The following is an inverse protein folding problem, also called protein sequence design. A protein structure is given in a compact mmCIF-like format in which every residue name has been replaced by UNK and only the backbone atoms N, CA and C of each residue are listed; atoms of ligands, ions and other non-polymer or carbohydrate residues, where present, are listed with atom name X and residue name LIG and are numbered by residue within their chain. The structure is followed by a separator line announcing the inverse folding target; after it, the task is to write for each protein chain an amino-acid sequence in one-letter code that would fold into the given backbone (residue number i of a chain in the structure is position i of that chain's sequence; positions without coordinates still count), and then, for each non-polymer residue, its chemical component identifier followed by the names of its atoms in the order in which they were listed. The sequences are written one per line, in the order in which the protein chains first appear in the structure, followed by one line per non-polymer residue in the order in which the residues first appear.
data_IF_491728389674
#
_entry.id   IF_491728389674
#
_cell.length_a   1.000
_cell.length_b   1.000
_cell.length_c   1.000
_cell.angle_alpha   90.00
_cell.angle_beta   90.00
_cell.angle_gamma   90.00
#
_symmetry.space_group_name_H-M   'P 1'
#
loop_
_entity.id
_entity.type
_entity.pdbx_description
1 polymer ?
#
# COMPACT_ATOMS: atom_id res chain seq x y z
N UNK A 1 76.68 1.43 46.32
CA UNK A 1 77.04 1.08 45.14
C UNK A 1 76.90 -0.45 44.96
N UNK A 2 75.78 -1.01 44.11
CA UNK A 2 75.62 -2.31 43.71
C UNK A 2 74.64 -3.38 44.38
N UNK A 3 73.64 -3.51 43.70
CA UNK A 3 73.73 -4.19 42.32
C UNK A 3 71.93 -4.81 42.00
N UNK A 4 71.57 -4.57 41.22
CA UNK A 4 70.41 -5.41 40.25
C UNK A 4 69.76 -6.35 40.92
N UNK A 5 68.07 -6.31 40.22
CA UNK A 5 67.74 -7.51 39.63
C UNK A 5 67.42 -8.96 39.80
N UNK A 6 66.38 -9.64 39.56
CA UNK A 6 64.88 -9.36 39.32
C UNK A 6 64.01 -10.31 40.17
N UNK A 7 63.13 -10.38 40.20
CA UNK A 7 61.92 -11.48 40.10
C UNK A 7 60.72 -11.22 39.38
N UNK A 8 60.45 -11.86 38.57
CA UNK A 8 59.28 -12.41 37.92
C UNK A 8 58.11 -13.08 38.41
N UNK A 9 56.76 -12.15 38.55
CA UNK A 9 55.71 -12.65 37.83
C UNK A 9 54.08 -12.37 38.52
N UNK A 10 53.54 -12.27 37.53
CA UNK A 10 51.80 -12.33 37.63
C UNK A 10 50.99 -11.65 37.06
N UNK A 11 49.99 -12.18 35.90
CA UNK A 11 48.75 -11.31 35.42
C UNK A 11 48.74 -11.46 34.23
N UNK A 12 48.24 -12.47 33.80
CA UNK A 12 47.11 -12.60 32.46
C UNK A 12 46.53 -12.26 32.78
N UNK A 13 46.13 -10.92 32.31
CA UNK A 13 44.67 -10.04 31.92
C UNK A 13 44.01 -10.61 30.41
N UNK A 14 42.70 -11.70 31.47
CA UNK A 14 41.40 -11.87 29.81
C UNK A 14 40.86 -10.51 29.42
N UNK A 15 41.31 -10.08 28.19
CA UNK A 15 40.35 -9.25 27.74
C UNK A 15 39.26 -10.08 27.31
N UNK A 16 38.21 -10.09 28.23
CA UNK A 16 36.69 -10.44 27.49
C UNK A 16 36.37 -9.07 25.94
N UNK A 17 36.59 -9.44 24.73
CA UNK A 17 36.30 -8.63 24.25
C UNK A 17 34.47 -8.69 24.20
N UNK A 18 33.48 -7.90 24.73
CA UNK A 18 32.16 -7.72 24.41
C UNK A 18 31.80 -7.35 22.89
N UNK A 19 31.42 -8.31 21.53
CA UNK A 19 31.64 -7.53 20.41
C UNK A 19 30.13 -7.32 20.59
N UNK A 20 29.45 -6.02 20.49
CA UNK A 20 28.26 -5.82 20.59
C UNK A 20 27.77 -5.78 18.86
N UNK A 21 27.09 -6.70 18.81
CA UNK A 21 26.62 -6.94 17.33
C UNK A 21 25.10 -6.08 17.12
N UNK A 22 25.33 -4.68 16.29
CA UNK A 22 24.42 -4.24 15.91
C UNK A 22 23.58 -5.13 14.63
N UNK A 23 22.84 -5.99 15.35
CA UNK A 23 21.67 -6.45 14.30
C UNK A 23 20.95 -5.18 13.66
N UNK A 24 21.21 -4.75 12.61
CA UNK A 24 20.74 -3.98 11.61
C UNK A 24 19.56 -4.53 11.04
N UNK A 25 18.57 -4.74 11.91
CA UNK A 25 17.50 -5.25 10.88
C UNK A 25 16.43 -4.23 9.95
N UNK A 26 17.26 -3.34 9.03
CA UNK A 26 16.82 -2.60 7.67
C UNK A 26 15.78 -4.10 7.19
N UNK A 27 14.32 -4.02 7.39
CA UNK A 27 13.34 -4.50 6.80
C UNK A 27 13.52 -3.67 5.93
N UNK A 28 14.18 -4.74 4.53
CA UNK A 28 14.01 -4.50 3.05
C UNK A 28 12.31 -4.71 2.63
N UNK A 29 11.75 -3.42 2.57
CA UNK A 29 10.16 -3.70 1.94
C UNK A 29 10.59 -4.70 1.06
N UNK A 30 10.13 -6.09 0.86
CA UNK A 30 10.71 -7.13 -0.13
C UNK A 30 9.45 -7.06 -0.85
N UNK A 31 9.57 -7.33 -2.44
CA UNK A 31 8.76 -7.17 -3.42
C UNK A 31 7.82 -8.03 -3.39
N UNK A 32 6.86 -8.93 -2.29
CA UNK A 32 5.94 -9.33 -1.94
C UNK A 32 4.58 -9.31 -2.85
N UNK A 33 4.14 -10.11 -3.75
CA UNK A 33 2.61 -10.08 -4.59
C UNK A 33 1.56 -9.76 -3.78
N UNK A 34 0.59 -9.22 -4.04
CA UNK A 34 -0.81 -8.96 -3.10
C UNK A 34 -0.70 -10.24 -2.80
N UNK A 35 -1.61 -10.39 -1.69
CA UNK A 35 -2.11 -11.86 -0.60
C UNK A 35 -3.70 -12.26 -1.54
N UNK A 36 -3.62 -12.82 -0.99
CA UNK A 36 -5.45 -13.48 -1.26
C UNK A 36 -6.31 -12.38 -0.92
N UNK A 37 -7.20 -11.86 -1.81
CA UNK A 37 -8.17 -10.57 -1.92
C UNK A 37 -9.17 -11.04 -0.85
N UNK A 38 -9.27 -12.44 -0.25
CA UNK A 38 -10.32 -13.12 0.69
C UNK A 38 -10.25 -12.39 1.93
N UNK A 39 -11.45 -11.54 2.65
CA UNK A 39 -11.63 -10.84 3.65
C UNK A 39 -11.44 -12.24 5.03
N UNK A 40 -10.76 -11.98 5.91
CA UNK A 40 -10.12 -12.90 7.20
C UNK A 40 -10.62 -11.94 8.44
N UNK A 41 -10.75 -10.21 8.21
CA UNK A 41 -10.92 -9.50 9.00
C UNK A 41 -12.09 -7.95 8.59
N UNK A 42 -13.42 -8.41 9.27
CA UNK A 42 -14.04 -6.86 9.30
C UNK A 42 -13.90 -6.20 10.76
N UNK A 43 -13.82 -4.68 9.85
CA UNK A 43 -13.69 -3.58 11.08
C UNK A 43 -14.57 -2.34 10.63
N UNK A 44 -15.97 -1.71 11.16
CA UNK A 44 -16.87 -0.68 11.15
C UNK A 44 -16.67 -0.84 9.18
N UNK A 45 -17.06 -1.38 8.58
CA UNK A 45 -17.29 -1.85 7.27
C UNK A 45 -16.15 -1.92 6.83
N UNK A 46 -14.88 -1.97 6.85
CA UNK A 46 -13.81 -2.18 6.31
C UNK A 46 -13.06 -3.74 6.13
N UNK A 47 -13.11 -4.12 5.00
CA UNK A 47 -12.53 -5.31 5.22
C UNK A 47 -11.10 -5.68 4.60
N UNK A 48 -10.03 -6.55 5.65
CA UNK A 48 -8.90 -6.54 5.23
C UNK A 48 -8.47 -8.08 5.42
N UNK A 49 -7.52 -8.35 4.29
CA UNK A 49 -7.20 -9.95 3.81
C UNK A 49 -5.95 -10.25 5.24
N UNK A 50 -5.40 -11.42 5.11
CA UNK A 50 -4.57 -11.64 5.71
C UNK A 50 -3.27 -11.39 6.09
N UNK A 51 -3.07 -9.95 5.02
CA UNK A 51 -2.14 -9.30 5.32
C UNK A 51 -2.04 -8.23 6.90
N UNK A 52 -3.37 -7.73 6.66
CA UNK A 52 -3.89 -6.90 6.99
C UNK A 52 -4.12 -5.53 5.92
N UNK A 53 -3.83 -5.83 4.50
CA UNK A 53 -4.08 -4.70 3.54
C UNK A 53 -5.83 -4.64 3.47
N UNK A 54 -6.31 -3.48 2.79
CA UNK A 54 -7.46 -3.34 2.74
C UNK A 54 -8.02 -4.00 1.45
N UNK A 55 -9.14 -4.44 1.36
CA UNK A 55 -9.97 -5.57 0.21
C UNK A 55 -11.24 -5.54 -0.13
N UNK A 56 -11.86 -6.19 -0.89
CA UNK A 56 -13.24 -5.93 -1.31
C UNK A 56 -13.85 -7.12 -0.73
N UNK A 57 -14.73 -6.68 -0.49
CA UNK A 57 -16.08 -8.13 -0.20
C UNK A 57 -17.36 -8.02 -1.20
N UNK A 58 -17.17 -8.85 -1.65
CA UNK A 58 -18.70 -8.47 -2.97
C UNK A 58 -19.79 -10.17 -2.62
N UNK A 59 -20.88 -9.74 -2.32
CA UNK A 59 -21.98 -11.14 -2.36
C UNK A 59 -22.25 -10.97 -3.36
N UNK A 60 -22.72 -12.64 -3.15
CA UNK A 60 -23.24 -13.34 -4.56
C UNK A 60 -24.35 -12.62 -5.31
N UNK A 61 -25.08 -11.84 -4.88
CA UNK A 61 -26.31 -11.02 -5.39
C UNK A 61 -25.46 -9.63 -6.85
N UNK A 62 -24.33 -9.65 -6.32
CA UNK A 62 -23.52 -8.54 -6.81
C UNK A 62 -23.74 -7.02 -6.35
N UNK A 63 -24.01 -7.39 -4.54
CA UNK A 63 -24.13 -6.22 -3.95
C UNK A 63 -22.31 -5.76 -3.52
N UNK A 64 -21.77 -4.95 -4.03
CA UNK A 64 -20.48 -4.41 -3.30
C UNK A 64 -20.29 -3.94 -1.96
N UNK A 65 -18.89 -4.09 -0.80
CA UNK A 65 -18.89 -3.06 -0.18
C UNK A 65 -19.03 -1.56 0.11
N UNK A 66 -19.28 -1.20 0.91
CA UNK A 66 -18.56 0.88 0.49
C UNK A 66 -17.59 1.06 -0.23
N UNK A 67 -16.22 0.40 0.28
CA UNK A 67 -15.07 1.14 -0.32
C UNK A 67 -15.20 0.77 -1.19
N UNK A 68 -15.48 -0.32 -1.84
CA UNK A 68 -15.61 -0.67 -3.40
C UNK A 68 -16.11 0.39 -4.51
N UNK A 69 -17.68 0.64 -3.80
CA UNK A 69 -18.41 1.41 -4.58
C UNK A 69 -17.84 3.28 -4.57
N UNK A 70 -17.02 3.04 -3.09
CA UNK A 70 -16.41 4.67 -3.24
C UNK A 70 -14.89 4.60 -3.93
N UNK A 71 -14.56 3.70 -3.91
CA UNK A 71 -13.34 3.57 -4.83
C UNK A 71 -13.50 3.47 -6.14
N UNK A 72 -14.54 2.85 -6.95
CA UNK A 72 -15.24 3.35 -8.50
C UNK A 72 -15.46 4.51 -8.59
N UNK A 73 -15.83 5.54 -7.74
CA UNK A 73 -16.21 6.86 -7.85
C UNK A 73 -15.07 7.81 -7.69
N UNK A 74 -14.28 7.59 -7.07
CA UNK A 74 -12.51 8.24 -6.66
C UNK A 74 -11.85 8.21 -8.08
N UNK A 75 -11.94 7.03 -8.36
CA UNK A 75 -11.13 6.14 -9.42
C UNK A 75 -11.79 7.44 -10.25
N UNK A 76 -12.81 7.49 -11.14
CA UNK A 76 -13.58 8.23 -12.27
C UNK A 76 -13.55 10.10 -11.70
N UNK A 77 -13.01 10.38 -10.88
CA UNK A 77 -12.88 11.77 -10.22
C UNK A 77 -11.24 11.83 -10.76
N UNK A 78 -10.36 10.84 -10.11
CA UNK A 78 -8.89 11.38 -9.79
C UNK A 78 -8.47 10.64 -10.57
N UNK A 79 -8.19 9.58 -11.44
CA UNK A 79 -7.54 8.46 -12.01
C UNK A 79 -7.73 8.18 -13.61
N UNK A 80 -9.20 8.14 -13.56
CA UNK A 80 -9.75 7.20 -14.81
C UNK A 80 -8.93 8.46 -15.95
N UNK A 81 -9.04 9.43 -16.16
CA UNK A 81 -8.69 10.69 -17.05
C UNK A 81 -7.36 10.26 -17.57
N UNK A 82 -6.12 9.47 -16.68
CA UNK A 82 -5.40 9.05 -17.50
C UNK A 82 -4.93 7.15 -17.49
N UNK A 83 -6.04 6.73 -16.65
CA UNK A 83 -5.90 5.22 -16.50
C UNK A 83 -7.13 4.78 -17.18
N UNK A 84 -7.55 5.53 -18.28
CA UNK A 84 -8.81 5.06 -19.04
C UNK A 84 -9.91 5.02 -18.04
N UNK A 85 -10.60 4.25 -18.68
CA UNK A 85 -12.26 3.46 -17.93
C UNK A 85 -12.05 2.52 -17.52
N UNK A 86 -12.56 1.98 -16.02
CA UNK A 86 -12.63 0.72 -15.27
C UNK A 86 -11.27 0.62 -14.89
N UNK A 87 -9.75 1.26 -15.11
CA UNK A 87 -8.67 0.39 -14.93
C UNK A 87 -7.82 -0.49 -16.15
N UNK A 88 -8.87 0.16 -17.36
CA UNK A 88 -8.07 -0.44 -18.42
C UNK A 88 -7.14 0.08 -19.55
N UNK A 89 -6.51 1.28 -18.33
CA UNK A 89 -5.11 1.99 -19.39
C UNK A 89 -5.75 3.05 -20.52
N UNK A 90 -4.32 3.75 -20.88
CA UNK A 90 -4.78 4.94 -21.86
C UNK A 90 -3.31 4.32 -22.67
N UNK A 91 -3.58 5.23 -24.32
CA UNK A 91 -2.38 5.19 -24.86
C UNK A 91 -0.99 6.26 -24.08
N UNK A 92 -1.51 6.97 -22.70
CA UNK A 92 -0.73 7.79 -21.74
C UNK A 92 -0.15 6.93 -20.48
N UNK A 93 -1.19 6.13 -19.64
CA UNK A 93 -0.41 5.77 -18.95
C UNK A 93 -1.03 4.14 -18.48
N UNK A 94 -0.63 3.17 -17.78
CA UNK A 94 -1.16 1.73 -17.88
C UNK A 94 -2.25 1.64 -17.31
N UNK A 95 -2.65 0.30 -17.77
CA UNK A 95 -3.83 -0.67 -16.83
C UNK A 95 -3.58 -0.88 -15.23
N UNK A 96 -4.32 -0.23 -14.66
CA UNK A 96 -3.95 -0.25 -13.35
C UNK A 96 -4.78 -1.68 -12.92
N UNK A 97 -5.54 -2.35 -13.34
CA UNK A 97 -6.29 -3.35 -13.21
C UNK A 97 -5.59 -4.76 -13.77
N UNK A 98 -3.94 -3.85 -14.24
CA UNK A 98 -2.88 -5.64 -14.83
C UNK A 98 -2.00 -5.17 -13.93
N UNK A 99 -1.92 -3.83 -13.59
CA UNK A 99 -0.83 -3.85 -12.41
C UNK A 99 -1.10 -4.36 -11.09
N UNK A 100 -1.91 -4.11 -10.81
CA UNK A 100 -2.76 -4.60 -9.09
C UNK A 100 -2.60 -6.06 -9.24
N UNK A 101 -2.24 -6.87 -10.30
CA UNK A 101 -1.91 -8.30 -10.45
C UNK A 101 -0.60 -8.72 -9.68
N UNK A 102 0.04 -8.11 -9.37
CA UNK A 102 1.56 -7.87 -8.91
C UNK A 102 2.14 -6.56 -7.80
N UNK A 103 1.24 -5.81 -8.08
CA UNK A 103 1.45 -4.73 -6.74
C UNK A 103 0.71 -4.37 -5.52
N UNK A 104 1.12 -4.64 -4.75
CA UNK A 104 0.67 -4.90 -3.36
C UNK A 104 -0.02 -3.14 -2.99
N UNK A 105 -0.75 -3.36 -1.41
CA UNK A 105 -0.73 -1.96 -0.73
C UNK A 105 -0.14 -1.58 -0.79
N UNK A 106 0.79 -1.56 -0.35
CA UNK A 106 2.00 -0.75 -0.33
C UNK A 106 2.82 -0.24 -0.97
N UNK A 107 3.13 -0.88 -2.17
CA UNK A 107 3.69 -0.52 -3.46
C UNK A 107 2.96 0.18 -4.14
N UNK A 108 1.30 0.23 -3.96
CA UNK A 108 0.47 1.09 -4.63
C UNK A 108 0.17 2.53 -3.97
N UNK A 109 0.45 2.38 -2.48
CA UNK A 109 0.40 3.51 -2.03
C UNK A 109 2.04 4.75 -2.11
N UNK A 110 3.05 3.90 -2.40
CA UNK A 110 4.08 4.54 -2.66
C UNK A 110 3.50 4.87 -3.58
N UNK A 111 3.61 4.93 -4.88
CA UNK A 111 2.69 5.24 -6.38
C UNK A 111 2.48 6.24 -6.33
N UNK A 112 0.93 6.30 -5.52
CA UNK A 112 0.08 7.25 -5.67
C UNK A 112 1.09 8.47 -4.59
N UNK A 113 1.42 7.98 -3.55
CA UNK A 113 1.84 9.09 -2.53
C UNK A 113 2.83 9.97 -3.14
N UNK A 114 3.94 9.16 -3.78
CA UNK A 114 5.42 9.93 -4.36
C UNK A 114 4.70 10.35 -6.12
N UNK A 115 4.27 9.86 -6.48
CA UNK A 115 4.05 9.56 -8.18
C UNK A 115 5.15 8.69 -8.78
N UNK A 116 5.03 8.63 -9.83
CA UNK A 116 6.61 8.11 -10.73
C UNK A 116 6.79 8.52 -11.87
N UNK A 117 8.05 8.73 -12.36
CA UNK A 117 8.51 9.04 -13.75
C UNK A 117 9.22 7.84 -13.96
N UNK A 118 9.15 7.92 -15.57
CA UNK A 118 9.84 7.34 -16.18
C UNK A 118 10.19 7.65 -17.62
N UNK A 119 11.57 8.39 -17.63
CA UNK A 119 11.94 9.27 -18.59
C UNK A 119 13.26 9.02 -19.25
N UNK A 120 13.13 9.04 -20.50
CA UNK A 120 13.77 8.55 -21.43
C UNK A 120 13.31 7.91 -22.94
N UNK A 121 13.83 7.70 -24.05
CA UNK A 121 13.28 7.31 -25.22
C UNK A 121 12.55 8.06 -26.10
N UNK A 122 12.45 9.98 -25.48
CA UNK A 122 11.42 10.99 -26.49
C UNK A 122 10.28 10.36 -25.73
N UNK A 123 9.57 9.85 -24.88
CA UNK A 123 8.24 9.06 -24.36
C UNK A 123 8.41 9.43 -22.74
N UNK A 124 8.41 10.15 -22.42
CA UNK A 124 8.48 10.76 -20.65
C UNK A 124 7.13 10.60 -20.25
N UNK A 125 6.83 9.71 -18.98
CA UNK A 125 5.79 9.31 -18.75
C UNK A 125 5.96 9.72 -16.79
N UNK A 126 5.10 10.38 -16.63
CA UNK A 126 4.72 11.22 -15.31
C UNK A 126 3.73 11.10 -14.99
N UNK A 127 3.36 10.07 -13.95
CA UNK A 127 2.45 9.95 -12.66
C UNK A 127 2.55 11.01 -11.45
N UNK A 128 1.83 11.99 -11.23
CA UNK A 128 2.18 13.03 -10.55
C UNK A 128 1.83 12.53 -8.94
N UNK A 129 2.64 12.93 -8.02
CA UNK A 129 2.25 12.80 -6.30
C UNK A 129 0.88 13.19 -6.37
N UNK A 130 -0.30 12.43 -5.46
CA UNK A 130 -1.06 12.64 -4.73
C UNK A 130 -0.95 12.77 -3.56
N UNK A 131 0.24 13.14 -2.88
CA UNK A 131 0.54 12.86 -1.57
C UNK A 131 -0.35 14.14 -1.01
N UNK A 132 -0.50 14.80 -1.36
CA UNK A 132 -0.93 16.48 -0.59
C UNK A 132 -2.20 16.83 -0.93
N UNK A 133 -2.95 15.71 -1.80
CA UNK A 133 -4.32 15.58 -2.46
C UNK A 133 -5.27 15.09 -1.74
N UNK A 134 -6.19 15.46 -0.59
CA UNK A 134 -6.89 15.01 0.15
C UNK A 134 -7.81 14.26 -0.28
N UNK A 135 -8.53 14.60 -1.90
CA UNK A 135 -9.03 14.39 -2.65
C UNK A 135 -8.94 12.40 -2.86
N UNK A 136 -8.00 12.48 -2.69
CA UNK A 136 -7.11 11.07 -2.92
C UNK A 136 -6.70 10.72 -1.64
N UNK A 137 -5.91 11.63 -0.78
CA UNK A 137 -5.21 10.59 0.28
C UNK A 137 -6.15 10.22 1.38
N UNK A 138 -7.47 10.82 1.68
CA UNK A 138 -8.53 9.97 2.56
C UNK A 138 -8.91 9.35 1.72
N UNK A 139 -9.16 8.50 1.00
CA UNK A 139 -9.66 7.35 -0.14
C UNK A 139 -8.90 7.00 -0.73
N UNK A 140 -7.61 6.46 0.18
CA UNK A 140 -6.47 5.15 -0.38
C UNK A 140 -6.83 4.32 -0.48
N UNK A 141 -7.47 3.72 0.61
CA UNK A 141 -7.81 2.98 0.44
C UNK A 141 -8.76 1.97 -0.36
N UNK A 142 -9.89 2.91 -0.08
CA UNK A 142 -11.27 2.98 -1.14
C UNK A 142 -10.61 2.58 -2.61
N UNK A 143 -9.53 3.61 -3.24
CA UNK A 143 -9.58 3.24 -4.70
C UNK A 143 -8.49 1.66 -5.01
N UNK A 144 -7.56 1.21 -3.54
CA UNK A 144 -6.80 0.32 -3.47
C UNK A 144 -7.93 -0.86 -4.24
N UNK A 145 -9.04 -0.99 -3.08
CA UNK A 145 -10.00 -2.16 -3.14
C UNK A 145 -10.65 -1.92 -4.20
N UNK A 146 -11.44 -0.71 -5.12
CA UNK A 146 -12.29 -1.38 -6.21
C UNK A 146 -11.15 -1.36 -6.92
N UNK A 147 -10.04 -1.08 -7.39
CA UNK A 147 -9.04 -1.74 -8.72
C UNK A 147 -8.57 -3.32 -8.07
N UNK A 148 -8.29 -3.61 -6.97
CA UNK A 148 -8.40 -4.86 -6.27
C UNK A 148 -9.13 -5.84 -6.95
N UNK A 149 -10.59 -5.47 -6.70
CA UNK A 149 -11.56 -6.14 -7.48
C UNK A 149 -11.47 -6.16 -8.54
N UNK A 150 -11.16 -5.19 -9.55
CA UNK A 150 -10.72 -5.18 -10.79
C UNK A 150 -9.62 -6.10 -11.46
N UNK A 151 -8.56 -5.93 -10.47
CA UNK A 151 -7.83 -6.76 -10.91
C UNK A 151 -7.79 -8.24 -10.65
N UNK A 152 -8.44 -8.50 -9.90
CA UNK A 152 -8.86 -9.96 -9.70
C UNK A 152 -10.19 -10.46 -10.63
N UNK A 153 -10.95 -9.65 -11.41
CA UNK A 153 -11.99 -10.21 -12.37
C UNK A 153 -13.28 -10.22 -11.50
N UNK A 154 -13.23 -9.62 -10.13
CA UNK A 154 -14.29 -10.60 -8.83
C UNK A 154 -15.24 -9.02 -9.17
N UNK A 155 -15.08 -7.98 -9.56
CA UNK A 155 -15.96 -7.03 -9.96
C UNK A 155 -15.91 -7.14 -11.76
N UNK A 156 -16.92 -6.63 -12.50
CA UNK A 156 -17.07 -6.48 -14.03
C UNK A 156 -16.66 -5.32 -14.05
N UNK A 157 -16.79 -4.63 -15.79
CA UNK A 157 -16.51 -3.06 -15.84
C UNK A 157 -17.86 -2.63 -15.77
N UNK A 158 -18.03 -2.71 -14.72
CA UNK A 158 -19.88 -2.00 -14.77
C UNK A 158 -20.05 -0.76 -13.31
N UNK A 159 -20.50 -0.10 -13.20
CA UNK A 159 -20.84 0.68 -12.21
C UNK A 159 -21.64 -0.30 -11.45
N UNK A 160 -21.06 -0.09 -9.82
CA UNK A 160 -21.56 -1.25 -9.05
C UNK A 160 -23.08 -0.33 -8.86
N UNK A 161 -24.26 -1.07 -8.84
CA UNK A 161 -25.44 -0.90 -8.56
C UNK A 161 -26.15 -0.75 -7.25
N UNK A 162 -25.41 -2.05 -6.74
CA UNK A 162 -25.95 -1.80 -5.04
C UNK A 162 -24.90 -2.25 -3.98
N UNK A 163 -24.60 -1.73 -3.36
CA UNK A 163 -23.38 -1.46 -2.22
C UNK A 163 -24.36 -1.34 -0.84
N UNK A 164 -23.09 -1.96 0.45
CA UNK A 164 -23.74 -1.84 1.80
C UNK A 164 -23.56 -0.26 1.87
N UNK A 165 -24.50 0.44 3.20
CA UNK A 165 -24.75 1.18 3.67
C UNK A 165 -23.31 1.78 4.34
N UNK A 166 -22.99 2.98 4.30
CA UNK A 166 -21.66 3.84 4.65
C UNK A 166 -21.83 3.81 6.34
N UNK A 167 -21.09 3.08 6.55
CA UNK A 167 -21.22 3.05 8.28
C UNK A 167 -20.60 4.40 8.86
N UNK A 168 -20.98 4.37 10.03
CA UNK A 168 -20.33 5.59 11.28
C UNK A 168 -19.24 5.64 10.96
N UNK A 169 -18.34 5.23 11.44
CA UNK A 169 -17.03 4.40 11.64
C UNK A 169 -16.36 5.60 10.17
N UNK A 170 -16.67 4.92 8.77
CA UNK A 170 -16.09 5.81 7.57
C UNK A 170 -16.76 7.06 7.39
N UNK A 171 -17.67 7.24 8.18
CA UNK A 171 -18.34 8.59 7.82
C UNK A 171 -17.39 9.61 8.69
N UNK A 172 -17.03 8.96 10.18
CA UNK A 172 -16.50 9.83 10.67
C UNK A 172 -14.81 9.91 10.72
N UNK A 173 -14.23 8.84 9.89
CA UNK A 173 -12.72 8.87 9.68
C UNK A 173 -12.87 10.02 8.64
N UNK A 174 -13.77 9.62 7.59
CA UNK A 174 -13.72 10.21 6.39
C UNK A 174 -13.63 12.14 6.82
N UNK A 175 -14.93 12.32 7.95
CA UNK A 175 -14.54 14.12 8.09
C UNK A 175 -13.48 14.06 9.09
N UNK A 176 -12.58 13.27 9.82
CA UNK A 176 -11.57 13.63 10.34
C UNK A 176 -10.46 13.86 9.24
N UNK A 177 -10.16 13.05 8.25
CA UNK A 177 -9.38 13.57 7.14
C UNK A 177 -9.52 14.68 6.59
N UNK A 178 -10.80 15.42 6.07
CA UNK A 178 -10.84 16.21 5.29
C UNK A 178 -10.89 17.49 6.35
N UNK A 179 -11.05 17.40 7.59
CA UNK A 179 -10.98 18.44 8.54
C UNK A 179 -12.65 18.75 8.59
N UNK A 180 -13.48 18.06 8.60
CA UNK A 180 -14.78 18.48 8.52
C UNK A 180 -15.62 18.46 9.67
#
# INVERSE_FOLDING_TARGET
MVSSVPLTRAGAFFLAAFSLALGSTASRAETTKPADPKPVKEEGGRYYDVDGAPTYNIKPDGQVDWLTYSGYRRYHAECHVCHGPDGMGSTYAPALAESLKTMNFDQFSEVVVGGRQNLGGGNDRVMPSFGLNKNVMCYLDDLYVYLRARSDDALGRVRPAKRDDKSKEITDAEKACLGE
#
